data_IF_236562938265
#
_entry.id   IF_236562938265
#
_cell.length_a   1.000
_cell.length_b   1.000
_cell.length_c   1.000
_cell.angle_alpha   90.00
_cell.angle_beta   90.00
_cell.angle_gamma   90.00
#
_symmetry.space_group_name_H-M   'P 1'
#
loop_
_entity.id
_entity.type
_entity.pdbx_description
1 polymer ?
#
# COMPACT_ATOMS: atom_id res chain seq x y z
N UNK A 1 41.32 -22.88 1.41
CA UNK A 1 40.08 -22.90 1.36
C UNK A 1 39.63 -24.08 0.92
N UNK A 2 39.41 -24.94 2.30
CA UNK A 2 38.70 -26.61 2.06
C UNK A 2 37.26 -26.65 2.66
N UNK A 3 36.93 -26.52 1.44
CA UNK A 3 35.32 -26.33 2.04
C UNK A 3 34.52 -27.62 2.11
N UNK A 4 35.87 -28.46 2.35
CA UNK A 4 35.46 -30.16 2.50
C UNK A 4 36.55 -31.16 2.77
N UNK A 5 35.88 -31.66 4.10
CA UNK A 5 37.26 -32.75 4.30
C UNK A 5 36.72 -33.91 3.91
N UNK A 6 37.93 -34.85 3.59
CA UNK A 6 37.64 -36.39 3.09
C UNK A 6 37.89 -37.30 3.98
N UNK A 7 36.50 -38.38 3.45
CA UNK A 7 35.96 -39.38 4.75
C UNK A 7 36.63 -40.53 4.17
N UNK A 8 36.94 -40.51 2.44
CA UNK A 8 37.26 -41.80 2.02
C UNK A 8 37.62 -41.15 0.99
N UNK A 9 39.36 -41.20 0.68
CA UNK A 9 39.99 -41.04 -0.61
C UNK A 9 39.41 -42.11 -2.06
N UNK A 10 39.79 -43.06 -1.63
CA UNK A 10 39.58 -44.09 -2.68
C UNK A 10 37.95 -44.44 -3.01
N UNK A 11 36.86 -43.11 -2.13
CA UNK A 11 35.34 -43.80 -2.70
C UNK A 11 35.23 -42.26 -2.80
N UNK A 12 36.15 -41.44 -3.23
CA UNK A 12 35.93 -40.41 -3.07
C UNK A 12 34.25 -39.35 -2.23
N UNK A 13 34.53 -40.20 -1.39
CA UNK A 13 33.25 -39.40 -0.07
C UNK A 13 34.43 -38.21 0.57
N UNK A 14 33.38 -37.29 0.43
CA UNK A 14 33.52 -35.65 1.36
C UNK A 14 32.67 -35.15 2.51
N UNK A 15 32.82 -34.80 3.65
CA UNK A 15 32.58 -34.13 4.31
C UNK A 15 32.15 -33.34 3.89
N UNK A 16 31.30 -31.47 3.88
CA UNK A 16 31.29 -30.71 4.08
C UNK A 16 32.12 -30.05 5.06
N UNK A 17 32.62 -29.19 5.30
CA UNK A 17 32.73 -28.53 7.13
C UNK A 17 31.79 -27.38 7.26
N UNK A 18 31.65 -27.28 8.28
CA UNK A 18 30.52 -26.73 8.79
C UNK A 18 31.00 -24.79 9.32
N UNK A 19 31.28 -24.47 8.11
CA UNK A 19 32.18 -22.66 7.97
C UNK A 19 30.89 -21.78 8.36
N UNK A 20 30.58 -21.48 9.22
CA UNK A 20 29.94 -20.31 10.19
C UNK A 20 29.79 -18.69 9.14
N UNK A 21 29.48 -18.98 7.70
CA UNK A 21 29.60 -17.64 6.88
C UNK A 21 28.15 -17.43 6.99
N UNK A 22 27.77 -16.05 7.41
CA UNK A 22 26.87 -15.16 7.38
C UNK A 22 26.10 -15.54 6.11
N UNK A 23 25.13 -15.93 5.84
CA UNK A 23 24.46 -16.07 4.78
C UNK A 23 24.28 -14.91 3.83
N UNK A 24 25.15 -14.31 3.26
CA UNK A 24 24.85 -13.51 1.89
C UNK A 24 23.12 -14.19 1.05
N UNK A 25 22.54 -13.10 1.30
CA UNK A 25 21.44 -13.64 0.34
C UNK A 25 21.25 -13.67 -1.11
N UNK A 26 21.36 -14.14 -1.76
CA UNK A 26 21.24 -14.32 -3.14
C UNK A 26 20.27 -14.20 -3.52
N UNK A 27 19.57 -13.01 -3.78
CA UNK A 27 18.66 -12.84 -4.42
C UNK A 27 18.57 -13.57 -5.98
N UNK A 28 17.85 -14.91 -6.49
CA UNK A 28 17.75 -15.31 -7.57
C UNK A 28 16.81 -14.82 -8.56
N UNK A 29 16.48 -14.59 -9.49
CA UNK A 29 15.36 -14.26 -10.26
C UNK A 29 14.53 -15.71 -10.45
N UNK A 30 13.33 -15.53 -9.77
CA UNK A 30 12.48 -16.73 -9.64
C UNK A 30 11.31 -16.94 -11.30
N UNK A 31 12.38 -17.51 -12.08
CA UNK A 31 11.71 -17.21 -13.77
C UNK A 31 11.71 -18.84 -14.34
N UNK A 32 11.75 -19.95 -13.81
CA UNK A 32 11.79 -21.35 -13.92
C UNK A 32 11.34 -22.17 -12.60
N UNK A 33 10.12 -22.13 -12.68
CA UNK A 33 9.31 -22.97 -11.94
C UNK A 33 8.69 -23.97 -12.81
N UNK A 34 9.02 -25.36 -13.13
CA UNK A 34 8.77 -26.78 -13.27
C UNK A 34 8.30 -26.85 -12.26
N UNK A 35 7.24 -27.50 -12.22
CA UNK A 35 6.77 -28.26 -10.51
C UNK A 35 7.25 -29.80 -10.50
N UNK A 36 7.47 -30.38 -9.66
CA UNK A 36 7.39 -31.55 -9.28
C UNK A 36 6.89 -31.31 -7.54
N UNK A 37 5.37 -32.17 -7.47
CA UNK A 37 4.84 -32.61 -6.60
C UNK A 37 5.87 -32.95 -5.29
N UNK A 38 6.23 -32.59 -4.29
CA UNK A 38 6.13 -33.88 -2.98
C UNK A 38 6.62 -33.29 -1.60
N UNK A 39 6.02 -33.20 -0.62
CA UNK A 39 6.32 -32.83 0.85
C UNK A 39 6.62 -31.96 1.28
N UNK A 40 5.59 -31.80 2.34
CA UNK A 40 5.38 -30.85 3.67
C UNK A 40 6.58 -31.10 4.54
N UNK A 41 7.50 -30.58 4.17
CA UNK A 41 8.24 -29.81 5.81
C UNK A 41 8.39 -28.34 6.01
N UNK A 42 7.11 -28.31 6.85
CA UNK A 42 6.95 -27.47 8.14
C UNK A 42 8.03 -27.02 8.14
N UNK A 43 9.06 -26.40 8.03
CA UNK A 43 9.80 -25.36 8.34
C UNK A 43 8.87 -24.32 9.25
N UNK A 44 9.12 -24.02 10.40
CA UNK A 44 8.47 -22.84 11.37
C UNK A 44 9.20 -21.53 10.47
N UNK A 45 8.45 -20.88 9.42
CA UNK A 45 8.94 -19.20 9.31
C UNK A 45 9.33 -18.92 10.80
N UNK A 46 10.03 -18.52 11.58
CA UNK A 46 10.23 -17.98 12.51
C UNK A 46 10.19 -16.34 11.57
N UNK A 47 8.85 -15.88 12.24
CA UNK A 47 8.44 -15.22 12.58
C UNK A 47 9.33 -13.97 13.08
N UNK A 48 9.85 -13.14 12.38
CA UNK A 48 10.55 -11.82 13.26
C UNK A 48 9.60 -11.29 14.57
N UNK A 49 10.24 -11.09 15.95
CA UNK A 49 9.70 -10.85 16.63
C UNK A 49 9.15 -9.93 16.71
N UNK A 50 7.46 -10.08 16.15
CA UNK A 50 6.93 -8.44 15.84
C UNK A 50 6.96 -7.62 17.01
N UNK A 51 7.34 -6.06 17.25
CA UNK A 51 7.81 -5.68 18.06
C UNK A 51 6.24 -5.37 18.57
N UNK A 52 5.84 -5.32 20.26
CA UNK A 52 4.82 -4.62 20.73
C UNK A 52 4.54 -3.24 20.14
N UNK A 53 5.46 -2.46 19.56
CA UNK A 53 5.69 -0.90 19.13
C UNK A 53 4.99 -1.28 17.93
N UNK A 54 5.67 -1.88 16.88
CA UNK A 54 4.87 -2.50 15.37
C UNK A 54 3.59 -2.81 15.51
N UNK A 55 3.43 -3.71 16.20
CA UNK A 55 1.72 -4.25 16.63
C UNK A 55 0.78 -2.80 16.88
N UNK A 56 1.53 -1.77 18.16
CA UNK A 56 0.84 -0.86 18.38
C UNK A 56 0.66 0.47 17.22
N UNK A 57 1.33 0.43 16.63
CA UNK A 57 1.69 1.37 15.23
C UNK A 57 0.63 1.01 14.18
N UNK A 58 0.71 -0.42 14.21
CA UNK A 58 -0.46 -0.93 12.96
C UNK A 58 -1.65 -0.49 13.32
N UNK A 59 -2.17 -1.01 14.65
CA UNK A 59 -3.60 -0.93 15.12
C UNK A 59 -4.02 0.62 15.21
N UNK A 60 -2.82 1.46 15.46
CA UNK A 60 -3.55 3.00 15.42
C UNK A 60 -3.78 3.42 14.10
N UNK A 61 -2.88 3.25 12.89
CA UNK A 61 -3.04 3.23 11.84
C UNK A 61 -4.39 2.39 11.14
N UNK A 62 -4.75 1.43 11.54
CA UNK A 62 -5.82 0.77 11.18
C UNK A 62 -7.02 1.38 11.57
N UNK A 63 -7.02 1.89 12.91
CA UNK A 63 -8.65 2.25 13.34
C UNK A 63 -8.61 3.83 13.71
N UNK A 64 -7.44 4.31 13.33
CA UNK A 64 -7.57 6.04 13.56
C UNK A 64 -6.95 6.73 12.39
N UNK A 65 -6.34 6.64 11.60
CA UNK A 65 -5.63 6.80 10.50
C UNK A 65 -7.28 7.16 9.10
N UNK A 66 -7.16 8.51 8.81
CA UNK A 66 -8.15 8.34 7.58
C UNK A 66 -7.71 7.14 6.60
N UNK A 67 -8.47 7.38 5.40
CA UNK A 67 -8.81 6.65 4.47
C UNK A 67 -7.51 7.15 3.80
N UNK A 68 -6.90 6.75 3.14
CA UNK A 68 -5.64 7.26 2.35
C UNK A 68 -5.04 6.10 0.54
N UNK A 69 -5.46 7.16 -0.40
CA UNK A 69 -4.40 6.28 -1.39
C UNK A 69 -2.87 7.17 -1.59
N UNK A 70 -2.12 6.55 -1.92
CA UNK A 70 -0.63 6.62 -2.32
C UNK A 70 -0.96 6.58 -3.77
N UNK A 71 -0.03 7.49 -4.93
CA UNK A 71 -0.42 7.24 -6.03
C UNK A 71 0.89 8.09 -6.73
N UNK A 72 0.97 8.01 -8.41
CA UNK A 72 2.46 7.98 -9.29
C UNK A 72 1.78 9.55 -9.24
N UNK A 73 2.26 10.19 -10.50
CA UNK A 73 2.11 11.04 -11.19
C UNK A 73 0.94 11.49 -12.13
N UNK A 74 0.99 9.82 -12.71
CA UNK A 74 -0.32 9.40 -13.70
C UNK A 74 -1.70 9.04 -13.26
N UNK A 75 -1.69 9.08 -11.31
CA UNK A 75 -2.72 8.52 -10.71
C UNK A 75 -3.24 7.50 -10.65
N UNK A 76 -2.19 6.48 -10.89
CA UNK A 76 -1.81 5.08 -10.80
C UNK A 76 -1.87 4.44 -9.36
N UNK A 77 -2.92 3.67 -8.73
CA UNK A 77 -2.70 3.76 -7.60
C UNK A 77 -1.70 2.93 -6.71
N UNK A 78 -0.97 2.84 -6.09
CA UNK A 78 0.41 2.42 -5.73
C UNK A 78 0.01 1.77 -4.46
N UNK A 79 -0.68 1.96 -3.65
CA UNK A 79 -1.40 1.95 -2.45
C UNK A 79 -2.45 2.58 -1.44
N UNK A 80 -2.96 1.16 -0.60
CA UNK A 80 -4.20 1.64 -0.60
C UNK A 80 -4.18 1.74 0.90
N UNK A 81 -4.77 2.89 2.20
CA UNK A 81 -4.60 2.59 3.44
C UNK A 81 -6.32 2.60 4.15
N UNK A 82 -7.03 1.83 4.63
CA UNK A 82 -8.32 1.97 5.39
C UNK A 82 -9.55 1.78 4.36
N UNK A 83 -10.24 2.22 4.61
CA UNK A 83 -11.66 2.01 4.19
C UNK A 83 -12.36 2.78 2.54
N UNK A 84 -11.60 2.74 1.93
CA UNK A 84 -11.55 3.97 0.99
C UNK A 84 -13.07 3.01 -0.21
N UNK A 85 -13.78 2.54 0.30
CA UNK A 85 -14.64 1.50 -0.82
C UNK A 85 -16.11 3.22 -1.20
N UNK A 86 -15.96 4.07 0.37
CA UNK A 86 -17.01 4.82 0.59
C UNK A 86 -16.29 5.83 -0.82
N UNK A 87 -15.13 6.03 -1.43
CA UNK A 87 -14.69 7.19 -2.01
C UNK A 87 -14.22 6.52 -3.56
N UNK A 88 -14.00 5.21 -3.87
CA UNK A 88 -13.22 4.81 -4.62
C UNK A 88 -13.65 3.96 -4.52
N UNK A 89 -14.38 2.82 -5.96
CA UNK A 89 -14.65 1.93 -6.28
C UNK A 89 -13.90 1.56 -7.60
N UNK A 90 -14.00 -0.25 -7.50
CA UNK A 90 -13.38 -0.90 -9.04
C UNK A 90 -14.26 -0.39 -10.07
N UNK A 91 -13.53 0.44 -11.18
CA UNK A 91 -14.46 0.54 -12.56
C UNK A 91 -15.21 -0.99 -13.08
N UNK A 92 -16.05 -1.10 -13.97
CA UNK A 92 -16.33 -2.13 -14.14
C UNK A 92 -15.88 -2.73 -15.32
N UNK A 93 -15.80 -3.68 -15.71
CA UNK A 93 -14.56 -4.15 -17.14
C UNK A 93 -13.07 -4.66 -16.65
N UNK A 94 -12.48 -4.19 -17.17
CA UNK A 94 -10.94 -4.55 -17.05
C UNK A 94 -10.40 -3.64 -15.73
N UNK A 95 -10.04 -4.62 -14.74
CA UNK A 95 -9.14 -3.74 -13.61
C UNK A 95 -8.32 -2.94 -13.98
N UNK A 96 -9.01 -1.39 -13.14
CA UNK A 96 -7.86 -0.39 -13.23
C UNK A 96 -7.07 0.06 -12.38
N UNK A 97 -6.28 0.27 -11.96
CA UNK A 97 -5.97 0.46 -10.24
C UNK A 97 -5.71 2.07 -10.86
N UNK A 98 -6.83 2.88 -11.34
CA UNK A 98 -5.79 4.22 -11.11
C UNK A 98 -7.18 5.15 -10.65
N UNK A 99 -6.61 6.02 -9.78
CA UNK A 99 -6.88 7.40 -9.30
C UNK A 99 -8.29 7.60 -9.47
N UNK A 100 -8.39 8.32 -10.58
CA UNK A 100 -9.83 8.82 -11.68
C UNK A 100 -10.96 7.81 -12.40
N UNK A 101 -10.01 6.73 -12.68
CA UNK A 101 -11.35 5.67 -12.73
C UNK A 101 -11.88 4.73 -12.16
N UNK A 102 -11.20 4.80 -10.68
CA UNK A 102 -11.62 4.42 -9.36
C UNK A 102 -12.54 5.73 -8.75
N UNK A 103 -12.46 6.68 -9.07
CA UNK A 103 -13.05 7.68 -7.93
C UNK A 103 -14.83 7.67 -8.34
N UNK A 104 -15.57 7.76 -7.52
CA UNK A 104 -17.20 8.22 -7.62
C UNK A 104 -17.34 9.24 -8.20
N UNK A 105 -18.52 9.05 -8.69
CA UNK A 105 -18.72 10.59 -9.94
C UNK A 105 -18.63 11.72 -8.98
N UNK A 106 -19.50 11.87 -7.85
CA UNK A 106 -19.88 13.15 -7.24
C UNK A 106 -17.93 13.88 -6.88
N UNK A 107 -16.75 13.12 -6.43
CA UNK A 107 -15.46 13.72 -6.92
C UNK A 107 -14.69 13.63 -7.39
N UNK A 108 -14.74 13.16 -9.23
CA UNK A 108 -13.77 12.53 -9.42
C UNK A 108 -13.22 13.93 -10.11
N UNK A 109 -14.44 14.77 -10.72
CA UNK A 109 -13.69 16.17 -11.62
C UNK A 109 -12.88 17.07 -10.21
N UNK A 110 -13.15 17.31 -9.16
CA UNK A 110 -13.01 18.06 -8.01
C UNK A 110 -11.71 17.48 -7.86
N UNK A 111 -11.58 16.10 -7.60
CA UNK A 111 -10.15 15.38 -6.73
C UNK A 111 -9.31 15.55 -8.45
N UNK A 112 -9.44 15.31 -9.84
CA UNK A 112 -8.44 15.54 -11.10
C UNK A 112 -7.85 16.95 -10.89
N UNK A 113 -8.58 17.65 -10.76
CA UNK A 113 -8.29 19.21 -10.67
C UNK A 113 -7.44 19.62 -9.58
N UNK A 114 -7.71 19.26 -8.36
CA UNK A 114 -6.72 19.31 -7.23
C UNK A 114 -5.59 18.06 -7.65
N UNK A 115 -5.34 17.45 -7.74
CA UNK A 115 -4.35 16.50 -8.22
C UNK A 115 -3.82 17.44 -9.52
N UNK A 116 -3.68 17.72 -10.78
CA UNK A 116 -3.13 18.45 -11.02
C UNK A 116 -2.61 19.94 -10.75
N UNK A 117 -3.11 20.14 -9.66
CA UNK A 117 -3.18 21.49 -9.37
C UNK A 117 -1.89 21.74 -8.04
N UNK A 118 -2.08 20.31 -7.40
CA UNK A 118 -0.50 20.15 -6.94
C UNK A 118 0.55 19.22 -7.35
N UNK A 119 0.26 18.54 -8.62
CA UNK A 119 1.37 18.54 -9.03
C UNK A 119 2.25 19.88 -9.65
N UNK A 120 1.71 20.84 -10.11
CA UNK A 120 2.21 21.82 -10.41
C UNK A 120 2.83 22.98 -9.63
N UNK A 121 2.08 23.14 -8.43
CA UNK A 121 2.39 23.61 -7.12
C UNK A 121 3.31 23.09 -6.53
N UNK A 122 3.17 21.96 -6.54
CA UNK A 122 4.06 21.19 -5.63
C UNK A 122 3.63 21.13 -3.67
N UNK A 123 2.75 22.11 -3.52
CA UNK A 123 1.44 22.61 -2.66
C UNK A 123 0.48 21.22 -2.63
N UNK A 124 0.26 21.65 -0.64
CA UNK A 124 -0.84 20.32 -0.47
C UNK A 124 -2.30 21.61 -1.53
N UNK A 125 -3.28 20.77 -1.49
CA UNK A 125 -4.60 21.43 -2.11
C UNK A 125 -5.25 20.84 -1.05
N UNK A 126 -6.40 21.55 -0.80
CA UNK A 126 -7.65 20.80 0.45
C UNK A 126 -8.51 21.21 -0.74
N UNK A 127 -9.47 20.24 -1.00
CA UNK A 127 -10.80 20.31 -1.32
C UNK A 127 -11.74 20.04 0.28
N UNK A 128 -12.95 21.18 0.45
CA UNK A 128 -13.71 20.99 1.62
C UNK A 128 -15.16 20.46 1.36
N UNK A 129 -15.56 19.88 1.98
CA UNK A 129 -17.07 19.33 2.14
C UNK A 129 -17.32 18.70 0.70
N UNK A 130 -16.41 18.38 0.10
CA UNK A 130 -16.73 17.64 -1.55
C UNK A 130 -17.84 16.73 -1.34
N UNK A 131 -19.26 16.66 -1.89
CA UNK A 131 -20.03 15.48 -2.35
C UNK A 131 -19.96 14.47 -2.75
N UNK A 132 -19.81 13.19 -2.39
CA UNK A 132 -19.48 11.71 -2.83
C UNK A 132 -20.51 11.64 -3.67
N UNK A 133 -21.50 11.44 -3.03
CA UNK A 133 -22.40 10.68 -4.00
C UNK A 133 -23.70 11.51 -3.86
N UNK A 134 -24.58 11.77 -5.23
CA UNK A 134 -26.09 12.60 -5.35
C UNK A 134 -27.11 11.75 -4.76
N UNK A 135 -28.03 11.82 -3.74
CA UNK A 135 -28.66 10.96 -3.42
C UNK A 135 -29.23 11.59 -2.29
N UNK A 136 -30.49 10.46 -1.23
CA UNK A 136 -30.97 10.45 -0.25
C UNK A 136 -29.99 10.98 1.07
N UNK A 137 -28.75 9.81 0.80
CA UNK A 137 -27.67 9.56 1.71
C UNK A 137 -26.54 10.36 1.35
N UNK A 138 -26.76 11.65 1.28
CA UNK A 138 -25.97 12.70 0.82
C UNK A 138 -24.61 12.20 1.99
N UNK A 139 -23.24 12.08 1.36
CA UNK A 139 -22.08 12.19 2.21
C UNK A 139 -21.21 12.62 1.28
N UNK A 140 -20.71 13.70 2.52
CA UNK A 140 -19.28 14.78 2.32
C UNK A 140 -18.10 14.11 3.09
N UNK A 141 -17.11 14.83 2.06
CA UNK A 141 -15.87 14.33 2.61
C UNK A 141 -14.57 15.72 2.47
N UNK A 142 -13.88 15.69 3.60
CA UNK A 142 -13.06 16.85 3.02
C UNK A 142 -11.70 15.81 2.07
N UNK A 143 -10.82 15.95 1.33
CA UNK A 143 -10.21 15.39 0.36
C UNK A 143 -8.69 16.49 0.31
N UNK A 144 -7.51 15.80 0.88
CA UNK A 144 -6.11 16.70 0.86
C UNK A 144 -5.57 15.77 -0.20
N UNK A 145 -4.89 16.44 -1.39
CA UNK A 145 -4.07 16.14 -2.48
C UNK A 145 -2.72 16.83 -2.12
N UNK A 146 -1.51 15.60 -1.89
CA UNK A 146 -0.52 16.60 -1.02
C UNK A 146 0.83 15.55 -2.13
N UNK A 147 1.71 16.41 -3.18
CA UNK A 147 2.93 15.36 -3.54
C UNK A 147 3.88 15.57 -2.60
N UNK A 148 4.40 14.12 -2.27
CA UNK A 148 5.55 14.45 -1.04
C UNK A 148 6.70 14.56 -1.83
N UNK A 149 7.60 15.14 -0.49
CA UNK A 149 8.94 15.45 -0.79
C UNK A 149 9.25 14.58 -0.09
N UNK A 150 9.41 14.08 1.24
CA UNK A 150 10.11 13.40 2.25
C UNK A 150 8.79 12.19 2.60
N UNK A 151 9.80 10.64 2.99
CA UNK A 151 10.96 10.90 2.46
C UNK A 151 11.32 10.31 1.07
N UNK A 152 13.07 10.13 1.09
CA UNK A 152 13.25 10.18 -0.63
C UNK A 152 12.85 8.91 -1.20
N UNK A 153 12.40 7.92 -1.02
CA UNK A 153 11.73 6.73 -1.35
C UNK A 153 10.37 7.47 -1.88
N UNK A 154 9.37 8.02 -1.00
CA UNK A 154 8.35 8.45 -1.64
C UNK A 154 8.18 9.49 -2.64
N UNK A 155 9.36 10.52 -2.60
CA UNK A 155 9.61 12.16 -2.96
C UNK A 155 8.88 11.41 -4.72
N UNK A 156 7.95 12.46 -5.13
CA UNK A 156 7.50 12.75 -6.10
C UNK A 156 6.03 12.47 -6.26
N UNK A 157 5.60 11.20 -5.34
CA UNK A 157 4.19 10.24 -4.71
C UNK A 157 3.51 11.25 -4.45
N UNK A 158 1.99 10.95 -4.81
CA UNK A 158 1.19 12.53 -4.31
C UNK A 158 0.31 11.36 -3.14
N UNK A 159 0.01 11.91 -2.26
CA UNK A 159 -0.84 11.37 -1.33
C UNK A 159 -2.34 11.98 -1.13
N UNK A 160 -3.45 10.76 -1.48
CA UNK A 160 -4.66 11.52 -1.33
C UNK A 160 -5.38 11.16 0.01
N UNK A 161 -5.57 11.71 0.76
CA UNK A 161 -6.94 11.29 1.52
C UNK A 161 -8.36 12.46 1.99
N UNK A 162 -9.03 11.04 3.00
CA UNK A 162 -10.63 11.16 3.02
C UNK A 162 -10.45 11.35 4.32
N UNK A 163 -11.27 12.42 4.45
CA UNK A 163 -11.73 12.49 5.68
C UNK A 163 -13.57 12.88 5.63
N UNK A 164 -13.88 12.09 6.23
CA UNK A 164 -15.46 12.17 6.15
C UNK A 164 -16.16 13.22 7.18
N UNK A 165 -16.80 14.36 6.75
CA UNK A 165 -18.04 15.32 7.47
C UNK A 165 -19.27 15.09 7.92
N UNK A 166 -19.58 16.09 8.50
CA UNK A 166 -20.98 15.57 8.23
C UNK A 166 -21.77 16.58 7.68
N UNK A 167 -22.70 15.85 7.03
CA UNK A 167 -23.94 16.52 6.06
C UNK A 167 -24.05 17.52 7.05
N UNK A 168 -24.25 18.90 6.01
CA UNK A 168 -24.56 20.62 5.91
C UNK A 168 -25.76 20.11 7.03
N UNK A 169 -26.83 19.57 6.30
CA UNK A 169 -28.39 19.45 6.67
C UNK A 169 -29.25 18.80 7.79
N UNK A 170 -27.93 18.47 8.68
CA UNK A 170 -28.23 17.72 9.69
C UNK A 170 -27.67 19.01 11.11
N UNK A 171 -28.03 20.09 10.73
CA UNK A 171 -27.56 20.81 11.76
C UNK A 171 -28.82 21.55 12.50
N UNK A 172 -30.16 21.00 11.68
CA UNK A 172 -31.69 21.90 12.06
C UNK A 172 -32.40 20.85 12.46
N UNK A 173 -32.62 19.92 12.78
CA UNK A 173 -33.76 19.19 12.80
C UNK A 173 -33.67 18.65 15.11
N UNK A 174 -33.63 19.78 15.40
CA UNK A 174 -34.15 19.99 16.88
C UNK A 174 -34.40 20.94 17.54
N UNK A 175 -36.11 21.43 16.93
CA UNK A 175 -36.63 22.56 17.62
C UNK A 175 -38.36 21.54 18.32
#
# INVERSE_FOLDING_TARGET
NNLFNPLNSKARLYQRSEINHPLLQVDFPSSLSTTPMIEKDTHPQLEAPVSLHSLADHLILKQYAPPSALVNDQGDILYISGHTGKYLEPAAGKANWNLFAMAREGIRYELSAAFHKALRKKESISLNRVRIEPGENEHFADISVQQLQEPKQLKGLIMVVFKEVPSPFLGNAKK
#
